data_IF_455621450795
#
_entry.id   IF_455621450795
#
_cell.length_a   1.000
_cell.length_b   1.000
_cell.length_c   1.000
_cell.angle_alpha   90.00
_cell.angle_beta   90.00
_cell.angle_gamma   90.00
#
_symmetry.space_group_name_H-M   'P 1'
#
loop_
_entity.id
_entity.type
_entity.pdbx_description
1 polymer ?
#
# COMPACT_ATOMS: atom_id res chain seq x y z
N UNK A 1 -0.29 9.02 -25.17
CA UNK A 1 -0.49 8.12 -23.81
C UNK A 1 -0.35 6.75 -23.80
N UNK A 2 -0.16 6.08 -22.36
CA UNK A 2 0.57 4.63 -22.73
C UNK A 2 -0.79 4.12 -22.13
N UNK A 3 -0.85 2.63 -21.99
CA UNK A 3 -2.29 2.17 -21.49
C UNK A 3 -1.64 1.34 -19.92
N UNK A 4 -2.20 1.59 -18.80
CA UNK A 4 -1.71 1.12 -17.80
C UNK A 4 -3.09 0.62 -17.19
N UNK A 5 -2.93 -0.79 -16.06
CA UNK A 5 -3.89 -1.58 -15.49
C UNK A 5 -3.81 -0.73 -13.72
N UNK A 6 -4.76 -0.64 -13.38
CA UNK A 6 -5.33 0.41 -12.47
C UNK A 6 -6.14 -0.45 -11.00
N UNK A 7 -5.75 -0.50 -9.68
CA UNK A 7 -6.63 -0.95 -8.56
C UNK A 7 -7.52 0.33 -8.94
N UNK A 8 -9.16 0.16 -8.83
CA UNK A 8 -9.87 0.81 -8.82
C UNK A 8 -10.30 1.73 -7.57
N UNK A 9 -9.43 1.36 -6.40
CA UNK A 9 -9.41 1.83 -5.12
C UNK A 9 -8.11 2.79 -5.08
N UNK A 10 -7.74 2.76 -5.86
CA UNK A 10 -6.21 3.44 -5.76
C UNK A 10 -6.55 5.73 -5.43
N UNK A 11 -5.39 5.47 -5.10
CA UNK A 11 -5.74 7.12 -4.63
C UNK A 11 -6.05 8.00 -5.48
N UNK A 12 -6.76 9.15 -5.02
CA UNK A 12 -7.11 10.61 -6.39
C UNK A 12 -6.33 10.85 -7.07
N UNK A 13 -4.53 10.86 -6.98
CA UNK A 13 -3.54 11.37 -7.32
C UNK A 13 -2.95 10.48 -8.46
N UNK A 14 -3.48 9.17 -8.87
CA UNK A 14 -3.23 8.43 -9.81
C UNK A 14 -4.38 8.60 -10.73
N UNK A 15 -6.02 8.80 -10.97
CA UNK A 15 -6.50 9.38 -11.65
C UNK A 15 -6.07 10.37 -12.02
N UNK A 16 -5.50 11.50 -11.01
CA UNK A 16 -5.09 13.38 -11.88
C UNK A 16 -3.66 12.77 -13.04
N UNK A 17 -3.11 11.66 -12.05
CA UNK A 17 -1.97 11.30 -13.19
C UNK A 17 -2.00 10.84 -14.24
N UNK A 18 -3.36 9.76 -14.64
CA UNK A 18 -4.29 9.23 -15.74
C UNK A 18 -4.69 10.55 -16.84
N UNK A 19 -5.19 11.59 -16.19
CA UNK A 19 -5.84 12.17 -17.17
C UNK A 19 -4.69 13.17 -17.46
N UNK A 20 -3.20 14.05 -16.71
CA UNK A 20 -2.38 14.92 -17.22
C UNK A 20 -1.54 14.49 -17.81
N UNK A 21 -1.53 13.12 -17.92
CA UNK A 21 -0.51 12.32 -18.65
C UNK A 21 -1.53 11.20 -19.86
N UNK A 22 -2.71 11.67 -20.40
CA UNK A 22 -3.18 11.34 -21.14
C UNK A 22 -3.38 9.68 -21.61
N UNK A 23 -3.38 9.19 -20.27
CA UNK A 23 -3.35 7.78 -20.15
C UNK A 23 -4.31 7.13 -20.79
N UNK A 24 -4.49 5.70 -21.45
CA UNK A 24 -5.48 4.91 -21.32
C UNK A 24 -5.47 4.20 -19.68
N UNK A 25 -6.41 3.80 -19.18
CA UNK A 25 -6.57 2.80 -18.11
C UNK A 25 -7.58 2.12 -18.19
N UNK A 26 -7.38 0.81 -17.79
CA UNK A 26 -8.10 -0.08 -17.19
C UNK A 26 -8.44 -0.84 -15.87
N UNK A 27 -9.26 -0.78 -15.14
CA UNK A 27 -9.12 -0.76 -14.29
C UNK A 27 -10.18 -2.16 -13.44
N UNK A 28 -9.16 -2.45 -12.61
CA UNK A 28 -9.52 -3.72 -11.66
C UNK A 28 -10.22 -3.33 -10.74
N UNK A 29 -11.25 -4.20 -10.14
CA UNK A 29 -11.95 -3.91 -9.18
C UNK A 29 -11.54 -4.70 -8.26
N UNK A 30 -11.57 -4.21 -6.84
CA UNK A 30 -11.16 -5.50 -5.81
C UNK A 30 -12.62 -6.24 -5.09
N UNK A 31 -12.09 -6.96 -4.53
CA UNK A 31 -13.53 -7.64 -3.98
C UNK A 31 -13.97 -6.99 -3.23
N UNK A 32 -15.65 -5.94 -2.89
CA UNK A 32 -15.83 -5.43 -2.12
C UNK A 32 -16.65 -6.86 -0.97
N UNK A 33 -16.75 -6.67 0.28
CA UNK A 33 -17.45 -7.09 1.47
C UNK A 33 -18.62 -6.56 1.61
N UNK A 34 -19.68 -7.60 1.34
CA UNK A 34 -21.18 -7.00 1.19
C UNK A 34 -21.35 -6.47 2.56
N UNK A 35 -21.04 -7.13 4.09
CA UNK A 35 -21.58 -6.75 4.71
C UNK A 35 -20.82 -5.21 5.26
N UNK A 36 -19.78 -5.70 5.63
CA UNK A 36 -18.80 -4.24 6.03
C UNK A 36 -18.68 -3.23 5.04
N UNK A 37 -18.63 -3.16 3.53
CA UNK A 37 -18.43 -2.05 2.64
C UNK A 37 -17.44 -1.46 2.23
N UNK A 38 -16.49 -2.52 2.57
CA UNK A 38 -14.53 -2.25 2.67
C UNK A 38 -14.24 -3.61 1.07
N UNK A 39 -13.16 -2.30 1.23
CA UNK A 39 -12.18 -3.38 -0.28
C UNK A 39 -11.89 -4.49 -0.11
N UNK A 40 -11.84 -5.69 -0.48
CA UNK A 40 -10.67 -6.51 -0.08
C UNK A 40 -9.45 -6.40 -0.82
N UNK A 41 -8.44 -7.32 -1.62
CA UNK A 41 -7.51 -7.49 -2.13
C UNK A 41 -7.43 -7.68 -3.24
N UNK A 42 -6.63 -7.40 -4.56
CA UNK A 42 -6.35 -7.23 -5.81
C UNK A 42 -6.39 -9.01 -6.32
N UNK A 43 -7.02 -9.35 -6.79
CA UNK A 43 -6.97 -10.90 -6.98
C UNK A 43 -5.77 -11.20 -8.25
N UNK A 44 -4.59 -11.73 -7.81
CA UNK A 44 -3.57 -12.26 -8.85
C UNK A 44 -4.70 -12.75 -9.94
N UNK A 45 -5.11 -13.50 -9.89
CA UNK A 45 -5.36 -14.43 -11.43
C UNK A 45 -6.65 -13.69 -12.32
N UNK A 46 -6.74 -12.25 -11.58
CA UNK A 46 -7.83 -11.17 -12.71
C UNK A 46 -6.55 -10.29 -12.91
N UNK A 47 -5.35 -10.20 -12.57
CA UNK A 47 -4.33 -9.38 -12.91
C UNK A 47 -4.08 -10.02 -14.18
N UNK A 48 -3.74 -11.42 -14.63
CA UNK A 48 -3.07 -12.42 -15.24
C UNK A 48 -4.04 -12.16 -16.45
N UNK A 49 -5.24 -12.46 -16.18
CA UNK A 49 -6.22 -12.48 -17.28
C UNK A 49 -6.71 -10.82 -17.72
N UNK A 50 -6.61 -9.93 -16.77
CA UNK A 50 -6.34 -8.73 -17.41
C UNK A 50 -5.34 -8.58 -19.05
N UNK A 51 -4.19 -8.90 -18.36
CA UNK A 51 -2.40 -8.87 -19.09
C UNK A 51 -2.49 -9.47 -19.79
N UNK A 52 -2.71 -10.72 -20.19
CA UNK A 52 -3.24 -12.11 -21.33
C UNK A 52 -4.41 -11.19 -22.34
N UNK A 53 -5.41 -10.36 -22.04
CA UNK A 53 -6.09 -9.90 -22.80
C UNK A 53 -5.74 -8.40 -23.32
N UNK A 54 -4.77 -8.03 -22.85
CA UNK A 54 -4.26 -6.43 -23.23
C UNK A 54 -2.93 -6.35 -23.23
N UNK A 55 -2.21 -7.20 -23.94
CA UNK A 55 -0.95 -7.17 -24.19
C UNK A 55 0.03 -5.58 -24.42
N UNK A 56 -0.72 -4.59 -24.43
CA UNK A 56 -0.68 -3.00 -24.76
C UNK A 56 -0.33 -2.43 -23.30
N UNK A 57 -0.75 -3.18 -22.31
CA UNK A 57 -0.70 -2.71 -20.94
C UNK A 57 0.91 -2.40 -20.33
N UNK A 58 1.17 -1.35 -20.26
CA UNK A 58 3.04 -0.63 -19.90
C UNK A 58 3.19 -1.16 -18.60
N UNK A 59 2.46 -1.02 -17.22
CA UNK A 59 2.78 -0.53 -16.09
C UNK A 59 1.53 -1.76 -14.97
N UNK A 60 1.21 -2.17 -13.97
CA UNK A 60 0.33 -2.78 -12.97
C UNK A 60 0.75 -1.53 -11.97
N UNK A 61 -0.79 -0.73 -11.32
CA UNK A 61 -0.90 -0.17 -9.82
C UNK A 61 -1.59 -0.66 -9.52
N UNK A 62 -1.16 -0.79 -8.20
CA UNK A 62 -2.10 -1.32 -7.03
C UNK A 62 -2.19 -0.84 -5.98
N UNK A 63 -2.97 -0.97 -4.98
CA UNK A 63 -3.07 -0.36 -3.37
C UNK A 63 -2.97 -0.97 -2.69
N UNK A 64 -2.00 -1.40 -1.29
CA UNK A 64 -1.56 -2.73 -0.94
C UNK A 64 -0.71 -1.85 0.43
N UNK A 65 -1.18 -2.05 1.74
CA UNK A 65 -2.63 -2.20 1.94
C UNK A 65 -3.68 -1.33 1.43
N UNK A 66 -4.74 -1.58 1.60
CA UNK A 66 -6.11 -0.52 1.74
C UNK A 66 -5.89 0.07 2.69
N UNK A 67 -6.73 1.10 2.78
CA UNK A 67 -6.98 2.10 3.95
C UNK A 67 -7.73 1.13 5.22
N UNK A 68 -8.60 0.26 5.01
CA UNK A 68 -8.73 -0.65 5.83
C UNK A 68 -7.87 -2.26 6.27
N UNK A 69 -6.83 -1.55 5.61
CA UNK A 69 -5.35 -2.58 6.12
C UNK A 69 -5.36 -4.29 5.21
N UNK A 70 -6.65 -4.40 4.61
CA UNK A 70 -6.51 -5.30 3.59
C UNK A 70 -4.58 -5.27 2.77
N UNK A 71 -4.13 -6.53 2.80
CA UNK A 71 -2.84 -7.17 1.91
C UNK A 71 -3.20 -7.70 0.48
N UNK A 72 -2.94 -7.56 -0.41
CA UNK A 72 -3.10 -8.07 -1.42
C UNK A 72 -2.07 -9.16 -1.68
N UNK A 73 -1.90 -10.42 -2.14
CA UNK A 73 -0.65 -11.32 -2.68
C UNK A 73 0.57 -10.53 -3.95
N UNK A 74 0.95 -9.58 -3.15
CA UNK A 74 1.91 -8.75 -3.76
C UNK A 74 2.67 -9.67 -4.57
N UNK A 75 3.42 -10.50 -3.95
CA UNK A 75 4.26 -11.57 -4.73
C UNK A 75 3.64 -12.21 -6.01
N UNK A 76 2.62 -12.77 -5.66
CA UNK A 76 2.41 -13.26 -7.01
C UNK A 76 1.53 -12.36 -7.72
N UNK A 77 1.41 -11.13 -7.65
CA UNK A 77 1.29 -10.01 -8.89
C UNK A 77 2.45 -9.60 -9.34
N UNK A 78 3.33 -9.55 -8.66
CA UNK A 78 4.77 -9.34 -9.10
C UNK A 78 5.36 -10.16 -10.13
N UNK A 79 5.03 -11.24 -9.72
CA UNK A 79 5.92 -12.41 -11.02
C UNK A 79 4.86 -12.36 -12.09
N UNK A 80 3.58 -12.27 -11.80
CA UNK A 80 2.33 -12.40 -13.00
C UNK A 80 3.04 -11.27 -13.78
N UNK A 81 3.20 -10.33 -13.52
CA UNK A 81 3.78 -8.77 -13.95
C UNK A 81 4.85 -8.67 -14.70
N UNK A 82 5.85 -9.44 -13.89
CA UNK A 82 6.68 -9.69 -14.88
C UNK A 82 7.04 -10.75 -15.76
N UNK A 83 6.17 -12.02 -15.67
CA UNK A 83 6.24 -13.02 -16.82
C UNK A 83 5.74 -12.15 -18.41
N UNK A 84 4.94 -11.13 -17.59
CA UNK A 84 3.75 -10.41 -19.23
C UNK A 84 4.92 -9.21 -19.56
N UNK A 85 6.12 -8.97 -18.72
CA UNK A 85 7.42 -8.09 -19.00
C UNK A 85 7.10 -6.35 -18.27
N UNK A 86 6.30 -6.55 -18.08
CA UNK A 86 5.57 -4.97 -17.38
C UNK A 86 5.79 -4.99 -15.44
N UNK A 87 6.08 -3.30 -15.32
CA UNK A 87 6.85 -3.58 -14.35
C UNK A 87 5.09 -3.16 -12.94
N UNK A 88 5.47 -3.74 -11.62
CA UNK A 88 4.44 -3.25 -11.09
C UNK A 88 4.87 -2.89 -9.86
N UNK A 89 3.54 -1.24 -9.99
CA UNK A 89 3.52 -0.24 -8.77
C UNK A 89 2.74 -0.21 -7.68
N UNK A 90 3.47 -0.61 -6.27
CA UNK A 90 2.06 -0.52 -5.40
C UNK A 90 2.52 0.85 -4.39
N UNK A 91 1.41 1.54 -4.32
CA UNK A 91 0.81 2.13 -3.45
C UNK A 91 0.83 1.76 -1.86
N UNK A 92 1.70 1.67 -1.38
CA UNK A 92 2.17 0.84 0.36
C UNK A 92 1.78 2.15 0.99
N UNK A 93 1.17 3.63 0.67
CA UNK A 93 0.88 4.67 1.22
C UNK A 93 0.46 4.48 3.23
N UNK A 94 -0.27 2.99 3.32
CA UNK A 94 -0.89 2.91 4.56
C UNK A 94 0.01 1.70 5.33
N UNK A 95 1.26 1.12 4.47
CA UNK A 95 2.00 0.20 5.24
C UNK A 95 3.72 0.45 5.58
N UNK A 96 3.98 1.95 5.55
CA UNK A 96 5.23 2.16 5.79
C UNK A 96 5.72 1.95 7.32
N UNK A 97 5.35 1.14 8.00
CA UNK A 97 5.30 0.48 9.18
C UNK A 97 5.96 -0.56 8.84
N UNK A 98 5.82 -1.53 7.85
CA UNK A 98 5.65 -2.64 7.64
C UNK A 98 7.03 -3.77 8.04
N UNK A 99 7.81 -2.66 7.67
CA UNK A 99 9.43 -3.37 7.92
C UNK A 99 10.31 -2.85 9.13
N UNK A 100 9.31 -2.90 9.95
CA UNK A 100 10.24 -2.47 11.50
C UNK A 100 9.90 -3.83 12.57
N UNK A 101 8.66 -4.72 12.30
CA UNK A 101 8.12 -5.07 13.24
C UNK A 101 7.95 -6.95 11.99
N UNK A 102 8.40 -7.52 12.36
CA UNK A 102 7.43 -9.37 11.97
C UNK A 102 6.17 -9.51 12.72
N UNK A 103 5.44 -8.35 13.52
CA UNK A 103 3.82 -8.50 13.73
C UNK A 103 3.29 -8.28 12.43
N UNK A 104 3.77 -7.17 10.98
CA UNK A 104 3.05 -6.63 10.32
C UNK A 104 3.33 -7.26 9.28
N UNK A 105 2.64 -7.27 8.06
CA UNK A 105 2.73 -7.84 6.52
C UNK A 105 3.86 -7.60 6.43
N UNK A 106 4.20 -8.46 5.14
CA UNK A 106 6.01 -8.00 4.68
C UNK A 106 5.47 -6.70 3.43
N UNK A 107 6.18 -5.94 3.32
CA UNK A 107 6.56 -4.80 2.71
C UNK A 107 6.16 -5.42 1.02
N UNK A 108 5.63 -4.47 0.25
CA UNK A 108 5.94 -4.61 -0.74
C UNK A 108 6.96 -4.33 -1.63
N UNK A 109 8.10 -3.72 -0.85
CA UNK A 109 9.79 -3.50 -1.23
C UNK A 109 10.29 -4.63 -1.18
N UNK A 110 10.02 -6.00 -0.69
CA UNK A 110 10.29 -7.37 -0.19
C UNK A 110 9.79 -8.13 -1.46
N UNK A 111 8.83 -7.88 -1.46
CA UNK A 111 7.68 -8.34 -2.65
C UNK A 111 7.72 -8.58 -3.68
N UNK A 112 8.72 -7.83 -4.21
CA UNK A 112 8.90 -7.97 -6.01
C UNK A 112 8.31 -6.67 -6.84
N UNK A 113 7.83 -6.11 -5.99
CA UNK A 113 7.24 -4.55 -6.59
C UNK A 113 8.64 -3.79 -7.38
N UNK A 114 8.40 -3.03 -8.63
CA UNK A 114 9.54 -2.30 -9.22
C UNK A 114 9.49 -0.92 -8.02
N UNK A 115 8.37 -0.39 -8.15
CA UNK A 115 7.97 0.83 -7.24
C UNK A 115 7.61 0.85 -6.39
N UNK A 116 7.40 1.29 -5.48
CA UNK A 116 6.90 1.25 -3.79
C UNK A 116 6.64 2.70 -3.69
N UNK A 117 5.75 3.15 -2.84
CA UNK A 117 5.20 4.44 -2.59
C UNK A 117 4.80 4.31 -1.12
N UNK A 118 5.83 4.53 0.01
CA UNK A 118 5.64 5.33 1.07
C UNK A 118 4.56 6.24 1.69
N UNK A 119 3.94 6.39 2.24
CA UNK A 119 3.43 8.12 3.39
C UNK A 119 3.97 7.75 4.62
N UNK A 120 5.34 8.14 4.98
CA UNK A 120 6.38 8.01 5.89
C UNK A 120 5.07 8.71 7.24
N UNK A 121 4.41 10.28 6.86
CA UNK A 121 3.54 10.81 7.82
C UNK A 121 2.39 9.77 8.52
N UNK A 122 1.95 8.92 7.75
CA UNK A 122 0.74 8.07 8.15
C UNK A 122 0.85 6.80 9.09
N UNK A 123 1.91 6.89 9.11
CA UNK A 123 2.29 5.24 10.15
C UNK A 123 3.58 5.05 10.91
N UNK A 124 4.62 6.32 10.45
CA UNK A 124 6.19 6.44 11.58
C UNK A 124 5.78 7.97 11.54
N UNK A 125 6.86 8.59 12.93
CA UNK A 125 6.53 9.50 13.86
C UNK A 125 7.12 10.73 12.72
N UNK A 126 6.90 10.85 11.69
CA UNK A 126 7.32 11.91 10.17
C UNK A 126 6.01 12.85 10.42
N UNK A 127 6.78 14.31 9.91
CA UNK A 127 5.45 15.23 9.95
C UNK A 127 4.81 14.60 8.54
N UNK A 128 3.44 15.54 8.70
CA UNK A 128 2.76 15.53 7.80
C UNK A 128 2.64 15.95 5.78
N UNK A 129 2.75 15.49 5.07
CA UNK A 129 3.17 15.66 3.71
C UNK A 129 4.68 15.08 3.20
N UNK A 130 5.34 14.26 4.49
CA UNK A 130 6.43 13.31 3.48
C UNK A 130 6.30 12.17 3.56
N UNK A 131 6.30 11.75 2.54
CA UNK A 131 6.63 10.48 1.40
C UNK A 131 8.16 10.15 1.17
N UNK A 132 7.90 8.63 0.82
CA UNK A 132 9.32 8.13 -0.02
C UNK A 132 8.78 7.15 -1.41
N UNK A 133 9.83 7.14 -2.10
CA UNK A 133 9.29 6.70 -3.34
C UNK A 133 10.54 5.55 -3.32
N UNK A 134 10.53 4.06 -3.56
CA UNK A 134 11.37 3.12 -3.36
C UNK A 134 11.82 2.65 -4.68
N UNK A 135 12.65 2.73 -5.45
CA UNK A 135 12.61 2.13 -6.64
C UNK A 135 13.62 0.75 -6.62
N UNK A 136 12.69 -0.51 -6.23
CA UNK A 136 13.57 -1.77 -6.14
C UNK A 136 14.21 -2.47 -7.38
N UNK A 137 13.76 -2.16 -8.76
CA UNK A 137 14.15 -3.01 -9.55
C UNK A 137 14.67 -2.08 -11.08
N UNK A 138 15.46 -2.17 -12.37
CA UNK A 138 15.55 -1.79 -12.89
C UNK A 138 14.56 -1.83 -14.56
N UNK A 139 13.64 -2.50 -14.04
CA UNK A 139 12.66 -2.19 -15.41
C UNK A 139 11.98 -0.87 -15.10
N UNK A 140 11.68 -0.10 -14.08
CA UNK A 140 12.03 1.62 -14.38
C UNK A 140 13.13 2.02 -14.16
N UNK A 141 13.24 3.13 -15.44
CA UNK A 141 14.49 3.78 -15.54
C UNK A 141 14.23 4.70 -14.50
N UNK A 142 15.94 5.08 -13.62
CA UNK A 142 16.20 5.80 -12.42
C UNK A 142 16.15 7.82 -12.84
N UNK A 143 16.32 7.88 -14.23
CA UNK A 143 16.43 8.52 -14.63
C UNK A 143 15.07 9.73 -15.03
N UNK A 144 14.45 8.86 -15.85
CA UNK A 144 13.06 9.32 -16.07
C UNK A 144 12.39 9.04 -14.83
N UNK A 145 11.91 8.64 -13.96
CA UNK A 145 11.63 8.84 -12.55
C UNK A 145 12.35 9.94 -11.82
N UNK A 146 13.53 10.32 -11.39
CA UNK A 146 13.97 11.45 -10.97
C UNK A 146 13.34 12.46 -12.15
N UNK A 147 13.20 12.76 -13.68
CA UNK A 147 12.78 13.33 -13.91
C UNK A 147 11.58 14.07 -13.76
N UNK A 148 10.65 13.32 -13.54
CA UNK A 148 9.37 13.18 -13.27
C UNK A 148 9.01 13.69 -11.71
N UNK A 149 9.72 13.02 -10.88
CA UNK A 149 10.34 13.55 -9.71
C UNK A 149 9.96 15.32 -9.81
N UNK A 150 11.20 15.85 -10.52
CA UNK A 150 11.66 17.00 -10.35
C UNK A 150 10.57 17.91 -11.23
N UNK A 151 9.86 17.54 -12.25
CA UNK A 151 8.80 18.43 -12.72
C UNK A 151 7.58 18.34 -11.43
N UNK A 152 7.22 17.38 -10.87
CA UNK A 152 5.49 17.77 -9.75
C UNK A 152 6.06 18.08 -8.61
N UNK A 153 7.50 17.82 -8.11
CA UNK A 153 7.94 18.10 -6.58
C UNK A 153 8.11 19.45 -6.96
N UNK A 154 8.24 20.36 -5.56
CA UNK A 154 8.63 21.36 -5.62
C UNK A 154 9.91 21.60 -5.74
N UNK A 155 10.43 22.91 -6.10
CA UNK A 155 11.83 23.51 -6.76
C UNK A 155 12.94 23.78 -5.16
N UNK A 156 12.12 24.33 -4.43
CA UNK A 156 12.23 24.29 -3.03
C UNK A 156 11.92 23.14 -1.96
N UNK A 157 13.34 22.52 -1.83
CA UNK A 157 12.61 21.75 -0.76
C UNK A 157 12.60 22.31 0.58
N UNK A 158 11.42 21.46 0.97
CA UNK A 158 11.44 21.70 2.86
C UNK A 158 12.42 21.39 3.83
N UNK A 159 13.42 21.95 3.78
CA UNK A 159 14.59 21.25 4.70
C UNK A 159 13.88 20.81 6.66
N UNK A 160 12.87 20.85 6.92
CA UNK A 160 12.00 20.94 7.99
C UNK A 160 11.45 19.34 7.68
N UNK A 161 10.61 19.10 6.08
CA UNK A 161 10.20 17.96 6.16
C UNK A 161 11.58 16.71 5.98
N UNK A 162 11.88 17.37 5.24
CA UNK A 162 13.77 16.39 5.11
C UNK A 162 14.20 15.97 6.62
N UNK A 163 14.21 16.63 7.10
CA UNK A 163 14.71 16.60 8.36
C UNK A 163 14.05 15.90 9.66
N UNK A 164 12.77 15.70 9.59
CA UNK A 164 11.44 15.11 10.05
C UNK A 164 11.93 13.81 9.22
N UNK A 165 11.87 13.39 8.34
CA UNK A 165 12.25 12.29 8.08
C UNK A 165 13.56 11.14 8.33
N UNK A 166 14.64 12.33 8.45
CA UNK A 166 15.92 11.91 9.04
C UNK A 166 16.10 11.71 9.80
N UNK A 167 15.65 12.36 10.84
CA UNK A 167 15.21 12.08 12.53
C UNK A 167 14.50 10.83 12.78
N UNK A 168 13.64 10.64 11.95
CA UNK A 168 12.68 9.52 12.24
C UNK A 168 13.46 8.45 11.81
N UNK A 169 13.93 8.43 10.77
CA UNK A 169 14.99 6.92 10.27
C UNK A 169 16.08 6.68 11.10
N UNK A 170 16.40 7.90 11.90
CA UNK A 170 18.14 7.87 13.05
C UNK A 170 17.10 7.07 14.55
N UNK A 171 15.90 7.74 15.04
CA UNK A 171 15.93 7.32 16.01
C UNK A 171 14.58 5.38 15.65
N UNK A 172 14.08 5.35 14.20
CA UNK A 172 13.96 3.59 14.36
C UNK A 172 15.00 2.88 14.50
N UNK A 173 16.44 3.56 13.48
CA UNK A 173 17.13 2.60 13.57
C UNK A 173 17.95 2.06 15.09
N UNK A 174 17.80 3.32 16.16
CA UNK A 174 18.41 2.77 17.67
C UNK A 174 17.19 2.35 18.36
N UNK A 175 15.92 2.94 18.24
CA UNK A 175 14.98 2.67 19.30
C UNK A 175 13.54 2.04 18.36
N UNK A 176 13.79 1.56 16.91
CA UNK A 176 12.63 0.59 16.80
C UNK A 176 12.16 -0.36 17.61
N UNK A 177 12.77 -1.47 17.48
CA UNK A 177 12.74 -2.60 18.04
C UNK A 177 11.82 -2.60 19.22
N UNK A 178 11.95 -1.90 20.17
CA UNK A 178 11.82 -1.31 21.18
C UNK A 178 10.24 -0.80 21.25
N UNK A 179 10.18 -0.15 20.36
CA UNK A 179 9.29 1.35 20.07
C UNK A 179 8.00 0.12 19.50
N UNK A 180 8.20 -0.85 18.47
CA UNK A 180 7.36 -1.60 17.97
C UNK A 180 6.91 -2.69 18.78
N UNK A 181 7.50 -3.35 19.54
CA UNK A 181 7.36 -4.17 20.73
C UNK A 181 6.21 -3.82 21.32
N UNK A 182 6.47 -2.73 22.39
CA UNK A 182 5.42 -1.75 22.99
C UNK A 182 3.81 -1.74 22.21
N UNK A 183 4.47 -0.53 21.35
CA UNK A 183 3.32 -0.82 20.34
C UNK A 183 2.23 -2.17 20.20
N UNK A 184 3.17 -2.95 19.36
CA UNK A 184 2.19 -4.50 19.22
C UNK A 184 1.56 -4.86 20.81
N UNK A 185 2.30 -4.85 21.86
CA UNK A 185 1.97 -5.21 23.09
C UNK A 185 0.69 -3.88 23.53
N UNK A 186 0.45 -3.06 23.47
CA UNK A 186 -0.62 -2.11 23.40
C UNK A 186 -1.46 -2.34 22.51
N UNK A 187 -1.54 -2.99 21.62
CA UNK A 187 -2.46 -3.34 20.49
C UNK A 187 -3.39 -4.40 20.98
N UNK A 188 -2.72 -5.30 21.41
CA UNK A 188 -3.23 -6.58 21.35
C UNK A 188 -3.98 -6.48 23.02
N UNK A 189 -3.79 -5.69 23.61
CA UNK A 189 -4.25 -5.05 24.94
C UNK A 189 -5.39 -5.00 24.17
N UNK A 190 -5.23 -3.42 23.22
CA UNK A 190 -6.67 -2.92 23.24
C UNK A 190 -7.77 -3.97 22.29
N UNK A 191 -7.19 -4.81 21.46
CA UNK A 191 -7.92 -5.61 20.56
C UNK A 191 -8.56 -6.77 21.55
N UNK A 192 -8.01 -7.07 22.61
CA UNK A 192 -8.42 -8.40 23.65
C UNK A 192 -10.04 -7.49 24.44
N UNK A 193 -9.83 -6.03 24.67
CA UNK A 193 -10.87 -5.06 25.22
C UNK A 193 -11.82 -4.76 24.39
N UNK A 194 -11.67 -4.85 23.12
CA UNK A 194 -12.75 -4.65 22.60
C UNK A 194 -13.22 -5.73 21.64
N UNK A 195 -12.62 -7.19 21.51
CA UNK A 195 -13.28 -8.35 21.35
C UNK A 195 -14.48 -8.17 22.47
N UNK A 196 -14.81 -7.90 24.09
CA UNK A 196 -15.29 -7.96 24.86
C UNK A 196 -16.52 -6.72 24.84
N UNK A 197 -16.52 -6.12 23.95
CA UNK A 197 -17.40 -5.18 23.72
C UNK A 197 -19.17 -5.41 23.41
N UNK A 198 -19.82 -5.41 24.09
CA UNK A 198 -21.04 -5.85 24.00
C UNK A 198 -21.82 -4.58 22.34
N UNK A 199 -21.54 -3.98 22.23
CA UNK A 199 -21.95 -2.77 21.17
C UNK A 199 -21.20 -2.47 20.01
N UNK A 200 -20.07 -2.86 20.09
CA UNK A 200 -18.81 -2.86 19.33
C UNK A 200 -18.30 -4.26 18.86
N UNK A 201 -18.32 -4.58 17.35
CA UNK A 201 -17.69 -5.82 16.82
C UNK A 201 -16.20 -5.59 15.88
N UNK A 202 -15.06 -5.39 17.02
CA UNK A 202 -13.73 -5.63 16.46
C UNK A 202 -13.95 -6.75 14.89
N UNK A 203 -14.29 -5.77 13.54
CA UNK A 203 -13.53 -6.45 12.83
C UNK A 203 -12.22 -7.04 12.47
N UNK A 204 -12.23 -8.35 11.80
CA UNK A 204 -10.93 -9.78 12.10
C UNK A 204 -11.09 -9.92 10.39
N UNK A 205 -9.63 -10.62 9.90
CA UNK A 205 -9.19 -10.86 8.86
C UNK A 205 -10.75 -12.48 8.16
N UNK A 206 -11.03 -13.06 9.70
CA UNK A 206 -11.94 -14.31 9.55
C UNK A 206 -13.55 -13.56 10.05
N UNK A 207 -13.79 -12.54 10.04
CA UNK A 207 -15.07 -11.41 10.15
C UNK A 207 -15.03 -10.70 8.67
N UNK A 208 -14.59 -11.01 7.73
CA UNK A 208 -14.84 -10.25 6.69
C UNK A 208 -15.45 -11.71 5.53
N UNK A 209 -16.60 -11.69 4.93
CA UNK A 209 -17.33 -12.36 4.22
C UNK A 209 -16.28 -12.35 2.50
N UNK A 210 -15.18 -11.44 3.03
CA UNK A 210 -14.26 -11.35 1.70
C UNK A 210 -13.00 -13.02 1.74
N UNK A 211 -14.09 -14.09 0.93
CA UNK A 211 -12.93 -15.09 1.09
C UNK A 211 -11.67 -15.41 0.31
N UNK A 212 -11.06 -13.56 0.53
CA UNK A 212 -10.16 -14.00 -0.01
C UNK A 212 -9.02 -12.51 0.08
N UNK A 213 -9.21 -12.27 1.47
CA UNK A 213 -8.10 -11.58 2.48
C UNK A 213 -6.95 -12.46 2.15
N UNK A 214 -5.78 -12.14 1.95
CA UNK A 214 -4.76 -12.44 1.56
C UNK A 214 -4.05 -12.25 3.24
N UNK A 215 -3.85 -10.98 3.25
CA UNK A 215 -3.10 -10.72 4.76
C UNK A 215 -3.69 -9.50 5.09
N UNK A 216 -3.57 -9.03 6.32
CA UNK A 216 -4.31 -8.01 6.93
C UNK A 216 -3.14 -7.08 7.82
N UNK A 217 -3.40 -5.70 8.25
CA UNK A 217 -2.53 -5.44 8.93
C UNK A 217 -3.43 -4.89 10.45
N UNK A 218 -2.22 -5.72 11.01
CA UNK A 218 -3.04 -5.46 12.26
C UNK A 218 -3.06 -4.17 13.24
N UNK A 219 -2.15 -3.28 12.59
CA UNK A 219 -2.40 -2.14 13.19
C UNK A 219 -3.59 -1.17 12.77
N UNK A 220 -4.64 -2.01 11.76
CA UNK A 220 -6.09 -1.37 11.80
C UNK A 220 -6.82 -2.15 12.99
N UNK A 221 -7.59 -0.96 13.51
CA UNK A 221 -8.42 -1.48 14.31
C UNK A 221 -9.80 -0.95 13.67
N UNK A 222 -10.52 -2.06 12.88
CA UNK A 222 -11.84 -1.76 12.19
C UNK A 222 -12.81 -1.88 13.68
N UNK A 223 -14.07 -1.49 13.53
CA UNK A 223 -14.65 -1.33 14.10
C UNK A 223 -16.10 -1.24 13.53
N UNK A 224 -17.16 -2.06 13.62
CA UNK A 224 -18.58 -2.08 13.36
C UNK A 224 -19.49 -2.16 14.56
N UNK A 225 -20.70 -1.67 14.19
CA UNK A 225 -22.07 -1.38 14.74
C UNK A 225 -22.48 -2.81 14.89
N UNK A 226 -22.76 -3.38 16.34
CA UNK A 226 -23.62 -4.50 16.08
C UNK A 226 -25.45 -4.32 15.85
N UNK A 227 -25.81 -4.18 15.18
CA UNK A 227 -26.86 -4.41 14.77
C UNK A 227 -28.31 -5.46 15.43
#
# INVERSE_FOLDING_TARGET
GGQILVARNCHKAVYHAIYLRELSATYIYPHEDPKLGINGGISPGRVEMYLAENPEIQAVLITSPTYDGIVSDVARIAEIAHHYGVPLIVDEAHGAHFRFSEYFPVSAVQLGADVVINSVHKTLPCLTQTGVIHLCSDRVSREKLKRFLGIYQSSSPSYILMSSIDACMDKLEREGDEMFRVFTENLEKARRRLSECKYIRLVTPQACECQRVFDFDRSKILLSTVN
#
